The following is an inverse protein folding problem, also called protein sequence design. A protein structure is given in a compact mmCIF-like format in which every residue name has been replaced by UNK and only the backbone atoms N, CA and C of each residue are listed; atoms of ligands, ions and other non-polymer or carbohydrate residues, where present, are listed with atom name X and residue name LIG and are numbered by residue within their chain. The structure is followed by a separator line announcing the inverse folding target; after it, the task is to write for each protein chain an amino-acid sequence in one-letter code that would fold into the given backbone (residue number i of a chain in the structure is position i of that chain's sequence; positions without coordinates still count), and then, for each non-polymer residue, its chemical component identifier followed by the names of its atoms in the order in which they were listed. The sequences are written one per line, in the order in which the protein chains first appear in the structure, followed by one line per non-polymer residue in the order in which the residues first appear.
data_IF_150214427403
#
_entry.id   IF_150214427403
#
_cell.length_a   1.000
_cell.length_b   1.000
_cell.length_c   1.000
_cell.angle_alpha   90.00
_cell.angle_beta   90.00
_cell.angle_gamma   90.00
#
_symmetry.space_group_name_H-M   'P 1'
#
loop_
_entity.id
_entity.type
_entity.pdbx_description
1 polymer ?
#
# COMPACT_ATOMS: atom_id res chain seq x y z
N UNK A 1 -14.44 14.67 3.86
CA UNK A 1 -13.55 14.54 2.75
C UNK A 1 -11.93 14.63 3.31
N UNK A 2 -11.65 13.61 2.45
CA UNK A 2 -10.37 13.12 2.47
C UNK A 2 -9.04 13.88 1.96
N UNK A 3 -9.02 15.13 1.21
CA UNK A 3 -8.01 15.81 0.93
C UNK A 3 -8.28 16.89 2.01
N UNK A 4 -6.56 17.61 2.05
CA UNK A 4 -6.57 19.02 2.56
C UNK A 4 -5.55 19.85 1.56
N UNK A 5 -4.91 20.91 1.19
CA UNK A 5 -4.23 21.64 0.52
C UNK A 5 -3.17 21.87 1.58
N UNK A 6 -1.92 22.37 1.54
CA UNK A 6 -1.17 22.81 2.76
C UNK A 6 -0.08 23.65 1.82
N UNK A 7 0.26 24.88 2.21
CA UNK A 7 1.42 25.63 1.81
C UNK A 7 1.39 25.92 0.06
N UNK A 8 -0.09 26.02 -0.20
CA UNK A 8 0.00 26.12 -1.86
C UNK A 8 -0.33 24.62 -2.56
N UNK A 9 0.27 23.55 -2.06
CA UNK A 9 0.19 22.46 -2.41
C UNK A 9 -1.10 21.63 -2.35
N UNK A 10 -1.33 21.48 -3.73
CA UNK A 10 -3.23 20.71 -3.92
C UNK A 10 -2.54 19.00 -3.95
N UNK A 11 -3.25 18.16 -2.94
CA UNK A 11 -3.35 17.02 -3.98
C UNK A 11 -3.73 16.11 -4.98
N UNK A 12 -3.22 15.76 -5.79
CA UNK A 12 -3.38 14.96 -7.36
C UNK A 12 -3.53 13.99 -7.13
N UNK A 13 -4.94 13.35 -7.95
CA UNK A 13 -5.59 11.93 -7.64
C UNK A 13 -5.95 11.69 -9.29
N UNK A 14 -5.69 10.69 -10.02
CA UNK A 14 -6.13 9.91 -11.41
C UNK A 14 -7.30 9.32 -11.01
N UNK A 15 -8.26 9.81 -11.79
CA UNK A 15 -9.78 9.67 -11.68
C UNK A 15 -10.83 8.06 -12.20
N UNK A 16 -9.24 7.07 -12.39
CA UNK A 16 -9.50 5.87 -11.93
C UNK A 16 -9.20 5.39 -10.51
N UNK A 17 -8.51 6.10 -9.67
CA UNK A 17 -8.38 5.41 -8.06
C UNK A 17 -9.22 5.74 -7.45
N UNK A 18 -9.00 4.77 -6.21
CA UNK A 18 -9.72 5.26 -5.14
C UNK A 18 -9.63 5.50 -4.48
N UNK A 19 -9.91 6.94 -3.64
CA UNK A 19 -9.34 7.02 -2.42
C UNK A 19 -10.38 7.27 -0.89
N UNK A 20 -10.36 5.87 -0.13
CA UNK A 20 -11.47 6.27 0.75
C UNK A 20 -12.02 7.28 1.69
N UNK A 21 -13.14 7.59 1.50
CA UNK A 21 -13.66 8.92 2.27
C UNK A 21 -12.47 9.19 3.84
N UNK A 22 -12.56 8.15 4.83
CA UNK A 22 -11.97 7.76 5.57
C UNK A 22 -10.27 7.87 5.87
N UNK A 23 -9.77 8.21 4.49
CA UNK A 23 -8.02 8.80 4.32
C UNK A 23 -8.20 9.54 4.71
N UNK A 24 -7.47 10.06 4.50
CA UNK A 24 -6.59 11.97 4.70
C UNK A 24 -5.15 12.13 4.01
N UNK A 25 -5.50 12.80 2.57
CA UNK A 25 -4.20 13.02 2.10
C UNK A 25 -4.15 14.55 2.01
N UNK A 26 -3.09 14.76 2.69
CA UNK A 26 -2.49 16.38 2.71
C UNK A 26 -1.33 17.01 1.63
N UNK A 27 -1.44 17.92 1.61
CA UNK A 27 -0.33 18.53 0.61
C UNK A 27 0.27 18.25 -0.49
N UNK A 28 1.50 17.99 -0.94
CA UNK A 28 2.49 17.62 -1.89
C UNK A 28 2.28 16.04 -2.95
N UNK A 29 0.99 15.21 -2.32
CA UNK A 29 1.03 14.08 -2.87
C UNK A 29 0.31 13.83 -4.33
N UNK A 30 0.72 13.09 -5.08
CA UNK A 30 0.87 12.92 -6.39
C UNK A 30 0.20 11.21 -6.77
N UNK A 31 -0.96 10.75 -7.03
CA UNK A 31 -1.33 9.74 -6.62
C UNK A 31 -2.06 9.21 -8.37
N UNK A 32 -1.24 8.19 -9.15
CA UNK A 32 -1.21 7.37 -10.00
C UNK A 32 -2.55 6.98 -10.52
N UNK A 33 -2.82 6.20 -11.64
CA UNK A 33 -4.21 5.60 -12.25
C UNK A 33 -3.94 4.01 -11.75
N UNK A 34 -5.52 3.72 -11.13
CA UNK A 34 -6.04 2.27 -9.98
C UNK A 34 -5.09 2.35 -9.27
N UNK A 35 -4.87 3.05 -8.62
CA UNK A 35 -4.30 2.89 -7.06
C UNK A 35 -5.57 2.98 -6.20
N UNK A 36 -5.39 2.26 -4.90
CA UNK A 36 -6.41 2.10 -4.12
C UNK A 36 -5.58 2.49 -2.74
N UNK A 37 -6.77 3.73 -1.84
CA UNK A 37 -5.96 3.94 -0.53
C UNK A 37 -7.19 3.90 0.24
N UNK A 38 -6.64 2.80 1.20
CA UNK A 38 -7.96 2.28 2.36
C UNK A 38 -8.39 3.03 3.89
N UNK A 39 -9.28 3.04 4.29
CA UNK A 39 -9.77 3.48 4.72
C UNK A 39 -8.72 3.91 6.21
N UNK A 40 -8.93 4.97 6.87
CA UNK A 40 -7.66 5.26 7.63
C UNK A 40 -6.19 5.60 7.10
N UNK A 41 -6.14 5.55 6.08
CA UNK A 41 -4.67 5.85 5.87
C UNK A 41 -4.77 7.01 5.79
N UNK A 42 -2.96 7.40 6.05
CA UNK A 42 -2.75 8.89 6.02
C UNK A 42 -1.20 9.22 5.32
N UNK A 43 -1.49 10.15 4.44
CA UNK A 43 -0.48 10.37 3.46
C UNK A 43 0.22 11.99 3.64
N UNK A 44 0.80 12.13 4.38
CA UNK A 44 1.06 13.50 4.76
C UNK A 44 2.51 13.95 3.90
N UNK A 45 2.08 14.67 2.38
CA UNK A 45 3.27 15.22 1.61
C UNK A 45 2.86 16.65 2.47
N UNK A 46 3.43 16.72 3.38
CA UNK A 46 3.35 18.96 4.14
C UNK A 46 4.87 19.22 4.55
N UNK A 47 6.00 18.33 4.32
CA UNK A 47 7.28 18.76 4.42
C UNK A 47 8.09 17.83 3.59
N UNK A 48 7.60 17.23 2.14
CA UNK A 48 8.42 16.91 1.02
C UNK A 48 7.07 16.37 0.03
N UNK A 49 7.25 15.12 -0.93
CA UNK A 49 6.37 14.83 -1.49
C UNK A 49 6.36 13.45 -1.28
N UNK A 50 5.15 13.38 -1.76
CA UNK A 50 4.42 11.89 -1.79
C UNK A 50 4.65 11.04 -3.33
N UNK A 51 4.73 10.54 -4.13
CA UNK A 51 4.52 9.57 -5.42
C UNK A 51 4.44 8.74 -5.52
N UNK A 52 3.06 8.52 -5.66
CA UNK A 52 2.54 6.75 -5.52
C UNK A 52 2.03 6.21 -7.43
N UNK A 53 2.89 5.70 -7.83
CA UNK A 53 2.91 5.02 -9.63
C UNK A 53 1.57 4.26 -9.39
N UNK A 54 1.02 4.31 -10.96
CA UNK A 54 0.12 3.22 -11.16
C UNK A 54 -0.23 2.04 -10.67
N UNK A 55 -1.34 1.49 -10.12
CA UNK A 55 -2.02 0.36 -9.77
C UNK A 55 -1.38 -0.32 -8.18
N UNK A 56 -0.88 0.91 -7.41
CA UNK A 56 -0.16 0.70 -6.25
C UNK A 56 -1.59 0.55 -5.10
N UNK A 57 -1.27 -0.11 -3.69
CA UNK A 57 -2.16 0.20 -3.32
C UNK A 57 -1.55 0.38 -1.45
N UNK A 58 -2.02 1.30 -0.82
CA UNK A 58 -2.00 1.54 0.24
C UNK A 58 -3.34 1.22 1.29
N UNK A 59 -2.97 0.19 1.95
CA UNK A 59 -4.51 -0.48 2.89
C UNK A 59 -4.24 0.65 3.70
N UNK A 60 -5.18 -0.41 4.96
CA UNK A 60 -5.98 0.58 5.44
C UNK A 60 -5.06 0.94 6.97
N UNK A 61 -5.10 2.05 7.72
CA UNK A 61 -4.73 2.39 8.99
C UNK A 61 -2.67 3.07 8.42
N UNK A 62 -2.05 2.76 7.01
CA UNK A 62 -1.10 2.89 6.98
C UNK A 62 -0.92 4.74 6.93
N UNK A 63 0.73 4.52 6.95
CA UNK A 63 1.02 6.24 7.31
C UNK A 63 2.08 6.17 6.54
N UNK A 64 2.15 7.10 5.73
CA UNK A 64 3.01 7.73 4.56
C UNK A 64 3.35 9.14 5.34
N UNK A 65 5.01 9.18 5.52
CA UNK A 65 5.52 10.45 6.14
C UNK A 65 6.86 10.71 5.03
N UNK A 66 7.49 12.23 5.68
CA UNK A 66 9.21 12.06 5.37
C UNK A 66 9.73 12.91 6.06
N UNK A 67 11.06 13.08 6.25
CA UNK A 67 11.77 14.18 6.60
C UNK A 67 11.34 15.43 5.77
N UNK A 68 11.57 16.67 6.46
CA UNK A 68 11.64 18.27 5.21
C UNK A 68 12.46 17.98 3.99
N UNK A 69 12.06 18.36 3.32
CA UNK A 69 12.79 18.23 1.22
C UNK A 69 12.80 17.26 0.56
N UNK A 70 12.36 15.90 1.55
CA UNK A 70 13.19 14.49 0.81
C UNK A 70 11.22 13.63 -0.25
N UNK A 71 11.49 12.72 -0.52
CA UNK A 71 10.31 11.90 -1.25
C UNK A 71 10.26 10.81 -0.69
N UNK A 72 9.00 10.62 -0.93
CA UNK A 72 8.20 9.02 -0.69
C UNK A 72 8.24 8.84 -1.98
N UNK A 73 8.64 7.96 -2.83
CA UNK A 73 7.99 7.05 -3.84
C UNK A 73 7.76 5.65 -4.38
N UNK A 74 6.56 5.24 -4.37
CA UNK A 74 6.03 4.38 -4.65
C UNK A 74 6.05 3.59 -6.16
N UNK A 75 6.92 2.79 -6.42
CA UNK A 75 6.45 2.69 -7.94
C UNK A 75 5.51 2.00 -8.23
N UNK A 76 5.14 1.66 -9.19
CA UNK A 76 4.32 0.90 -10.13
C UNK A 76 4.00 -0.21 -9.35
N UNK A 77 2.89 -0.99 -8.89
CA UNK A 77 2.67 -1.84 -8.51
C UNK A 77 2.83 -2.20 -7.09
N UNK A 78 3.39 -1.42 -6.40
CA UNK A 78 4.38 -1.83 -5.07
C UNK A 78 2.96 -1.45 -3.96
N UNK A 79 2.89 -2.94 -3.34
CA UNK A 79 1.94 -2.72 -2.42
C UNK A 79 2.42 -2.53 -0.38
N UNK A 80 1.33 -1.67 -0.18
CA UNK A 80 1.67 -1.83 1.68
C UNK A 80 0.57 -1.58 2.22
N UNK A 81 0.78 -3.15 2.82
CA UNK A 81 -0.37 -3.66 3.79
C UNK A 81 -0.50 -3.27 5.12
N UNK A 82 -1.70 -3.73 5.37
CA UNK A 82 -2.19 -3.02 6.23
C UNK A 82 -1.89 -2.06 7.71
N UNK A 83 -2.04 -1.14 8.25
CA UNK A 83 -0.80 -0.60 9.11
C UNK A 83 0.82 -0.38 9.11
N UNK A 84 1.14 -0.62 7.64
CA UNK A 84 2.64 -0.20 7.70
C UNK A 84 3.10 1.22 7.36
N UNK A 85 4.09 1.85 7.97
CA UNK A 85 4.56 2.88 8.03
C UNK A 85 5.49 3.12 7.30
N UNK A 86 5.49 3.94 6.26
CA UNK A 86 6.37 4.71 5.33
C UNK A 86 6.96 5.71 5.80
N UNK A 87 8.38 5.52 6.41
CA UNK A 87 8.90 7.17 6.81
C UNK A 87 9.73 7.77 5.97
N UNK A 88 9.55 7.59 4.46
CA UNK A 88 10.93 7.97 3.40
C UNK A 88 11.10 6.70 2.65
N UNK A 89 11.69 7.02 1.74
CA UNK A 89 12.72 6.40 0.44
C UNK A 89 12.11 6.10 -0.35
N UNK A 90 12.09 4.73 -1.38
CA UNK A 90 11.65 4.59 -2.41
C UNK A 90 11.13 2.80 -2.82
N UNK A 91 9.92 2.56 -2.71
CA UNK A 91 9.39 1.11 -3.06
C UNK A 91 9.49 0.91 -4.12
N UNK A 92 9.93 -0.03 -4.47
CA UNK A 92 10.49 -0.53 -5.79
C UNK A 92 9.14 -1.77 -6.56
N UNK A 93 8.88 -1.15 -8.02
CA UNK A 93 8.08 -1.99 -9.21
C UNK A 93 7.72 -3.51 -8.35
N UNK A 94 6.68 -3.42 -8.11
CA UNK A 94 5.99 -5.01 -7.91
C UNK A 94 6.39 -5.18 -6.72
N UNK A 95 7.03 -4.55 -5.18
CA UNK A 95 7.33 -5.24 -3.92
C UNK A 95 5.89 -4.96 -3.03
N UNK A 96 6.59 -5.87 -1.70
CA UNK A 96 5.32 -5.53 -1.25
C UNK A 96 6.02 -5.44 0.33
N UNK A 97 5.91 -4.84 1.03
CA UNK A 97 5.21 -4.06 2.39
C UNK A 97 4.28 -5.30 3.42
N UNK A 98 4.62 -6.22 3.82
CA UNK A 98 4.00 -6.58 4.87
C UNK A 98 2.93 -5.93 6.20
N UNK A 99 1.86 -6.22 6.58
CA UNK A 99 1.31 -5.55 7.68
C UNK A 99 2.07 -5.30 8.97
N UNK A 100 1.98 -3.91 9.57
CA UNK A 100 2.58 -3.43 10.46
C UNK A 100 3.68 -2.90 10.19
N UNK A 101 4.71 -3.80 8.80
CA UNK A 101 6.29 -3.47 8.66
C UNK A 101 6.66 -1.95 8.82
N UNK A 102 7.54 -1.29 9.56
CA UNK A 102 8.23 -0.07 9.53
C UNK A 102 9.26 -0.01 8.44
N UNK A 103 9.41 1.05 7.90
CA UNK A 103 10.32 0.88 6.66
C UNK A 103 10.91 2.66 7.24
N UNK A 104 12.21 2.72 7.49
CA UNK A 104 13.07 4.46 7.78
C UNK A 104 13.06 4.80 6.96
N UNK A 105 13.86 5.80 6.93
CA UNK A 105 14.01 6.67 5.89
C UNK A 105 15.20 6.80 4.97
N UNK A 106 15.65 6.98 4.08
CA UNK A 106 16.40 6.91 2.83
C UNK A 106 16.68 5.11 2.53
N UNK A 107 15.28 4.27 2.52
CA UNK A 107 15.41 2.87 2.65
C UNK A 107 15.12 2.70 1.05
N UNK A 108 15.97 2.14 0.10
CA UNK A 108 15.57 1.35 -1.38
C UNK A 108 14.95 -0.22 -1.09
N UNK A 109 13.99 -0.44 -1.41
CA UNK A 109 13.56 -1.45 -1.54
C UNK A 109 13.58 -1.93 -3.06
N UNK A 110 14.26 -2.97 -3.41
CA UNK A 110 14.05 -3.33 -4.80
C UNK A 110 12.86 -3.40 -5.36
N UNK A 111 13.08 -4.14 -6.89
CA UNK A 111 11.82 -4.69 -7.07
C UNK A 111 11.59 -5.92 -6.86
N UNK A 112 10.33 -6.20 -6.84
CA UNK A 112 10.03 -7.90 -6.42
C UNK A 112 10.24 -8.06 -5.26
N UNK A 113 10.33 -7.55 -4.29
CA UNK A 113 11.37 -7.28 -2.94
C UNK A 113 9.99 -7.69 -1.99
N UNK A 114 10.25 -8.73 -0.87
CA UNK A 114 9.16 -8.77 -0.26
C UNK A 114 9.29 -8.05 1.19
N UNK A 115 9.16 -7.59 2.03
CA UNK A 115 9.35 -7.23 3.62
C UNK A 115 7.91 -8.30 4.13
N UNK A 116 8.35 -8.99 4.93
CA UNK A 116 7.33 -9.60 5.71
C UNK A 116 6.81 -8.98 7.17
N UNK A 117 5.67 -9.16 7.53
CA UNK A 117 4.57 -8.34 8.83
C UNK A 117 5.50 -8.57 9.63
N UNK A 118 5.30 -6.89 10.49
CA UNK A 118 5.95 -6.77 11.47
C UNK A 118 8.08 -6.42 11.39
N UNK A 119 8.23 -6.01 10.17
CA UNK A 119 9.55 -6.36 9.74
C UNK A 119 10.19 -4.68 10.17
N UNK A 120 11.03 -4.16 11.11
CA UNK A 120 11.40 -2.91 11.06
C UNK A 120 12.83 -2.68 10.18
N UNK A 121 12.65 -2.17 8.95
CA UNK A 121 13.68 -1.80 8.35
C UNK A 121 14.57 -0.65 8.35
N UNK A 122 15.71 -0.40 8.67
CA UNK A 122 16.50 0.73 9.43
C UNK A 122 16.49 1.68 7.90
N UNK A 123 16.97 2.90 8.85
CA UNK A 123 17.20 3.84 7.59
C UNK A 123 18.40 3.79 6.78
N UNK A 124 18.48 4.05 5.68
CA UNK A 124 19.69 4.20 4.59
C UNK A 124 19.97 2.04 4.15
N UNK A 125 18.91 1.53 4.82
CA UNK A 125 18.75 -0.16 4.10
C UNK A 125 18.77 -0.21 2.65
N UNK A 126 19.66 -0.75 2.08
CA UNK A 126 19.41 -0.95 0.26
C UNK A 126 19.10 -2.39 0.28
N UNK A 127 17.71 -2.72 0.04
CA UNK A 127 17.27 -4.22 -0.43
C UNK A 127 17.07 -4.50 -1.60
N UNK A 128 18.19 -5.49 -2.15
CA UNK A 128 18.04 -6.33 -3.58
C UNK A 128 16.88 -6.26 -3.95
N UNK A 129 16.88 -6.18 -5.31
CA UNK A 129 15.57 -6.90 -6.11
C UNK A 129 15.03 -8.14 -5.61
N UNK A 130 13.97 -9.03 -5.73
CA UNK A 130 13.60 -10.37 -5.18
C UNK A 130 14.49 -11.25 -3.85
N UNK A 131 15.01 -9.87 -2.96
CA UNK A 131 14.91 -10.08 -1.49
C UNK A 131 13.62 -10.35 -0.19
N UNK A 132 13.71 -11.92 0.18
CA UNK A 132 12.41 -11.43 1.14
C UNK A 132 13.40 -11.27 2.35
N UNK A 133 12.98 -10.26 3.17
CA UNK A 133 13.35 -9.78 4.30
C UNK A 133 12.09 -9.29 5.57
N UNK A 134 12.84 -10.21 6.57
CA UNK A 134 12.14 -9.79 7.64
C UNK A 134 12.50 -9.95 8.78
N UNK A 135 11.99 -9.34 10.05
CA UNK A 135 12.87 -9.27 11.64
C UNK A 135 12.65 -7.86 11.80
N UNK A 136 13.35 -7.93 13.16
CA UNK A 136 13.47 -6.54 14.08
C UNK A 136 14.55 -6.26 14.59
N UNK A 137 16.10 -6.12 14.09
CA UNK A 137 15.96 -5.16 13.01
C UNK A 137 15.90 -6.11 11.60
N UNK A 138 15.35 -5.41 10.42
CA UNK A 138 15.01 -6.76 8.99
C UNK A 138 16.61 -6.85 9.04
N UNK A 139 16.14 -8.08 8.69
CA UNK A 139 17.26 -8.81 7.52
C UNK A 139 16.84 -9.59 6.44
N UNK A 140 17.98 -9.71 5.08
CA UNK A 140 17.48 -10.33 4.16
C UNK A 140 17.76 -11.23 4.66
N UNK A 141 17.05 -12.71 3.88
CA UNK A 141 16.73 -13.94 4.51
C UNK A 141 17.13 -15.40 3.16
N UNK A 142 16.16 -14.90 2.32
CA UNK A 142 16.81 -15.17 1.01
C UNK A 142 16.15 -14.65 -0.39
N UNK A 143 16.32 -15.19 -1.44
CA UNK A 143 15.54 -14.64 -2.87
C UNK A 143 14.07 -15.00 -2.70
N UNK A 144 13.15 -14.29 -2.96
CA UNK A 144 11.91 -14.75 -3.55
C UNK A 144 12.24 -15.22 -4.75
N UNK A 145 11.16 -16.51 -4.55
CA UNK A 145 10.94 -17.11 -6.12
C UNK A 145 9.85 -16.63 -6.65
N UNK A 146 9.66 -17.65 -8.42
CA UNK A 146 8.90 -17.12 -9.13
C UNK A 146 7.43 -17.40 -8.85
N UNK A 147 7.26 -18.71 -8.10
CA UNK A 147 6.07 -18.25 -7.30
C UNK A 147 5.45 -17.80 -6.19
N UNK A 148 6.32 -17.32 -5.48
CA UNK A 148 5.98 -16.10 -4.63
C UNK A 148 5.54 -14.43 -5.62
N UNK A 149 6.51 -14.29 -6.33
CA UNK A 149 6.20 -13.17 -6.82
C UNK A 149 4.72 -13.63 -7.72
N UNK A 150 4.26 -14.35 -8.29
CA UNK A 150 3.40 -14.59 -8.97
C UNK A 150 2.45 -14.64 -8.40
N UNK A 151 2.29 -15.22 -7.05
CA UNK A 151 1.17 -15.31 -6.13
C UNK A 151 1.06 -13.41 -5.43
N UNK A 152 2.37 -13.08 -5.30
CA UNK A 152 2.19 -11.65 -4.67
C UNK A 152 1.28 -10.88 -5.58
N UNK A 153 1.37 -11.25 -7.19
CA UNK A 153 1.64 -10.08 -8.16
C UNK A 153 0.11 -10.56 -8.40
N UNK A 154 -0.69 -11.61 -8.04
CA UNK A 154 -2.22 -11.80 -8.36
C UNK A 154 -2.91 -11.36 -7.16
N UNK A 155 -2.18 -11.50 -5.78
CA UNK A 155 -2.99 -10.51 -4.66
C UNK A 155 -3.05 -8.99 -5.29
N UNK A 156 -1.94 -8.52 -5.65
CA UNK A 156 -2.06 -6.80 -5.95
C UNK A 156 -3.21 -6.62 -7.43
N UNK A 157 -3.31 -7.71 -8.04
CA UNK A 157 -4.39 -7.63 -9.20
C UNK A 157 -5.62 -7.00 -8.32
N UNK A 158 -6.22 -8.18 -7.58
CA UNK A 158 -7.75 -7.85 -6.36
C UNK A 158 -7.48 -6.16 -5.56
N UNK A 159 -6.57 -5.81 -5.15
CA UNK A 159 -6.53 -4.37 -5.05
C UNK A 159 -6.51 -3.29 -5.95
N UNK A 160 -6.02 -3.57 -6.99
CA UNK A 160 -6.08 -3.26 -8.82
C UNK A 160 -7.27 -2.95 -9.21
N UNK A 161 -8.21 -4.16 -8.64
CA UNK A 161 -10.00 -3.98 -9.61
C UNK A 161 -10.13 -2.93 -7.63
N UNK A 162 -10.16 -3.26 -6.73
CA UNK A 162 -10.88 -2.60 -6.12
C UNK A 162 -11.88 -0.83 -5.97
N UNK A 163 -10.54 0.12 -7.04
CA UNK A 163 -11.16 1.45 -7.33
C UNK A 163 -12.53 0.96 -7.99
N UNK A 164 -12.74 0.17 -8.86
CA UNK A 164 -13.55 0.44 -9.63
C UNK A 164 -14.81 -0.22 -9.16
N UNK A 165 -14.52 -1.50 -8.07
CA UNK A 165 -15.20 -2.21 -7.37
C UNK A 165 -15.83 -1.24 -6.37
N UNK A 166 -15.44 -0.07 -5.50
CA UNK A 166 -15.40 0.59 -4.93
C UNK A 166 -16.31 1.87 -5.51
N UNK A 167 -16.31 2.22 -6.61
CA UNK A 167 -16.85 3.55 -7.36
C UNK A 167 -18.05 3.16 -7.75
N UNK A 168 -18.27 1.57 -8.15
CA UNK A 168 -19.18 1.62 -8.58
C UNK A 168 -20.43 0.87 -7.12
N UNK A 169 -19.76 0.49 -6.04
CA UNK A 169 -20.57 -0.58 -5.42
C UNK A 169 -20.75 0.07 -3.88
N UNK A 170 -19.19 0.52 -3.44
CA UNK A 170 -19.76 1.06 -1.91
C UNK A 170 -20.11 2.50 -1.67
N UNK A 171 -21.49 1.64 -1.07
CA UNK A 171 -22.28 2.98 -0.47
C UNK A 171 -22.69 2.98 1.33
N UNK A 172 -22.49 4.14 1.17
CA UNK A 172 -23.00 3.91 3.02
C UNK A 172 -24.72 3.50 3.18
N UNK A 173 -24.68 2.94 4.14
CA UNK A 173 -25.81 2.23 4.43
C UNK A 173 -26.27 2.33 5.72
N UNK A 174 -27.55 2.26 6.47
CA UNK A 174 -27.47 1.77 8.12
C UNK A 174 -27.62 0.22 7.84
N UNK A 175 -26.79 -0.51 9.17
CA UNK A 175 -26.67 -1.80 9.48
C UNK A 175 -28.14 -2.52 9.78
N UNK A 176 -28.10 -3.72 8.90
CA UNK A 176 -29.23 -5.02 9.11
C UNK A 176 -29.09 -5.06 10.66
N UNK A 177 -30.17 -5.56 11.35
CA UNK A 177 -30.22 -5.99 12.96
C UNK A 177 -30.21 -7.34 12.88
N UNK A 178 -30.76 -7.91 11.84
CA UNK A 178 -30.66 -9.08 11.61
C UNK A 178 -30.25 -9.80 10.37
N UNK A 179 -29.56 -10.97 10.56
CA UNK A 179 -29.62 -11.55 9.21
C UNK A 179 -30.31 -12.28 8.44
N UNK A 180 -30.40 -11.21 6.84
CA UNK A 180 -31.33 -11.45 5.84
C UNK A 180 -31.29 -13.34 5.39
N UNK A 181 -32.29 -13.99 5.48
CA UNK A 181 -32.46 -14.95 5.15
C UNK A 181 -31.83 -15.48 3.75
N UNK A 182 -30.82 -16.35 3.97
CA UNK A 182 -29.96 -16.64 2.01
C UNK A 182 -28.92 -16.11 2.53
N UNK A 183 -28.34 -15.44 3.01
CA UNK A 183 -27.36 -14.65 2.71
C UNK A 183 -26.08 -15.87 2.23
N UNK A 184 -25.20 -15.14 1.17
CA UNK A 184 -24.37 -15.71 0.48
C UNK A 184 -22.70 -15.62 1.13
N UNK A 185 -22.23 -16.46 1.16
CA UNK A 185 -20.90 -15.90 1.60
C UNK A 185 -19.91 -15.94 0.18
N UNK A 186 -18.92 -14.71 -0.17
CA UNK A 186 -18.49 -14.45 -1.30
C UNK A 186 -17.69 -15.80 -1.55
N UNK A 187 -17.51 -15.65 -2.83
CA UNK A 187 -16.37 -17.56 -3.05
C UNK A 187 -15.21 -16.62 -3.35
N UNK A 188 -14.34 -17.85 -2.48
CA UNK A 188 -12.90 -17.75 -2.41
C UNK A 188 -11.90 -17.64 -3.85
N UNK A 189 -11.64 -15.98 -4.25
CA UNK A 189 -11.05 -16.44 -5.61
C UNK A 189 -9.28 -16.09 -5.40
N UNK A 190 -8.91 -16.21 -3.91
CA UNK A 190 -7.56 -15.68 -3.93
C UNK A 190 -7.09 -17.05 -3.10
N UNK A 191 -5.94 -17.64 -3.10
CA UNK A 191 -5.43 -18.85 -1.73
C UNK A 191 -4.66 -18.34 -0.83
N UNK A 192 -3.75 -18.67 0.35
CA UNK A 192 -2.77 -18.04 1.09
C UNK A 192 -1.93 -19.12 0.53
N UNK A 193 -0.80 -18.56 0.25
CA UNK A 193 0.68 -18.94 -0.22
C UNK A 193 0.61 -20.29 1.00
N UNK A 194 0.68 -20.88 1.91
CA UNK A 194 0.74 -22.31 2.36
C UNK A 194 -0.07 -23.19 1.46
N UNK A 195 -1.08 -22.70 0.86
CA UNK A 195 -2.35 -23.51 0.09
C UNK A 195 -2.17 -23.62 -1.29
N UNK A 196 -1.10 -22.94 -1.63
CA UNK A 196 -0.40 -23.33 -2.95
C UNK A 196 0.64 -24.75 -3.02
N UNK A 197 1.29 -25.16 -2.30
CA UNK A 197 1.62 -26.52 -2.03
C UNK A 197 1.27 -27.88 -2.29
#
# INVERSE_FOLDING_TARGET
MAFYSFNGFIPVVKASSFVHPQANVTGNVIIGENVYIGPGAVLRGDWGQIIIEDGCNVQENCVVHMFPGTTVHLKKGAHVGHGAIIHGGTLGENCMIGMNAVIMDDVVVGKEAIIGALAFVPAKMEIPARSLVVGNPAKIIKEVSDEMIAWKTDGTALYQQLPSDCHSSLVACEPLTEVESGRSTQQKTYFKWQERK
#
